data_IF_954767382237
#
_entry.id   IF_954767382237
#
_cell.length_a   1.000
_cell.length_b   1.000
_cell.length_c   1.000
_cell.angle_alpha   90.00
_cell.angle_beta   90.00
_cell.angle_gamma   90.00
#
_symmetry.space_group_name_H-M   'P 1'
#
loop_
_entity.id
_entity.type
_entity.pdbx_description
1 polymer ?
#
# COMPACT_ATOMS: atom_id res chain seq x y z
N UNK A 1 6.77 25.60 25.74
CA UNK A 1 6.70 24.08 25.83
C UNK A 1 7.53 22.92 25.08
N UNK A 2 8.39 22.64 25.42
CA UNK A 2 9.26 22.28 24.87
C UNK A 2 8.57 21.28 23.53
N UNK A 3 8.54 21.44 22.24
CA UNK A 3 7.91 20.68 21.55
C UNK A 3 8.80 20.10 20.59
N UNK A 4 9.63 19.28 21.00
CA UNK A 4 10.72 18.00 21.27
C UNK A 4 10.00 16.83 20.41
N UNK A 5 8.86 16.48 21.12
CA UNK A 5 8.04 15.67 20.44
C UNK A 5 7.77 15.34 18.67
N UNK A 6 6.98 16.74 18.46
CA UNK A 6 6.61 17.30 16.92
C UNK A 6 8.35 17.52 16.28
N UNK A 7 9.07 17.77 16.80
CA UNK A 7 10.64 17.69 16.03
C UNK A 7 11.02 15.92 15.59
N UNK A 8 11.06 15.42 16.48
CA UNK A 8 11.44 13.89 16.72
C UNK A 8 10.26 13.05 15.40
N UNK A 9 9.33 14.06 15.52
CA UNK A 9 8.39 13.04 14.31
C UNK A 9 8.38 13.27 13.14
N UNK A 10 8.77 14.45 12.79
CA UNK A 10 9.68 15.25 11.77
C UNK A 10 10.47 15.00 11.27
N UNK A 11 11.53 14.73 11.85
CA UNK A 11 12.80 13.43 11.48
C UNK A 11 12.36 12.26 11.26
N UNK A 12 12.03 11.52 11.99
CA UNK A 12 11.83 10.29 11.25
C UNK A 12 10.77 10.06 10.18
N UNK A 13 9.41 10.83 10.06
CA UNK A 13 8.60 10.63 9.35
C UNK A 13 8.33 11.51 7.92
N UNK A 14 7.29 11.55 7.25
CA UNK A 14 7.70 12.04 5.83
C UNK A 14 8.63 12.04 4.70
N UNK A 15 9.53 13.58 4.65
CA UNK A 15 10.75 13.24 3.86
C UNK A 15 11.90 12.79 5.14
N UNK A 16 11.79 12.29 6.11
CA UNK A 16 12.68 12.31 6.76
C UNK A 16 13.73 10.78 7.02
N UNK A 17 14.16 10.36 8.17
CA UNK A 17 15.04 9.03 8.25
C UNK A 17 14.21 8.27 7.74
N UNK A 18 13.20 7.54 7.94
CA UNK A 18 11.91 6.30 7.58
C UNK A 18 12.07 6.41 6.01
N UNK A 19 11.68 7.57 5.05
CA UNK A 19 11.82 7.65 4.00
C UNK A 19 13.25 7.07 3.12
N UNK A 20 14.30 7.88 3.74
CA UNK A 20 15.78 7.14 3.13
C UNK A 20 16.07 5.74 3.47
N UNK A 21 15.57 5.20 4.64
CA UNK A 21 16.00 4.24 5.05
C UNK A 21 14.85 2.82 4.38
N UNK A 22 13.45 3.13 4.02
CA UNK A 22 12.34 2.44 2.62
C UNK A 22 13.35 2.54 1.61
N UNK A 23 13.50 3.70 0.63
CA UNK A 23 13.89 3.81 -0.38
C UNK A 23 15.04 2.54 -0.71
N UNK A 24 16.04 2.53 0.17
CA UNK A 24 16.70 1.51 0.45
C UNK A 24 16.73 0.32 0.14
N UNK A 25 15.17 -0.28 0.62
CA UNK A 25 15.21 -1.97 1.21
C UNK A 25 13.86 -2.13 0.08
N UNK A 26 12.88 -1.42 -0.11
CA UNK A 26 11.62 -1.25 -0.69
C UNK A 26 11.50 -1.09 -1.92
N UNK A 27 11.33 -2.32 -3.28
CA UNK A 27 11.22 -1.89 -4.27
C UNK A 27 9.97 -1.63 -4.62
N UNK A 28 9.71 -0.98 -6.27
CA UNK A 28 8.69 -0.34 -6.29
C UNK A 28 7.60 -1.18 -6.00
N UNK A 29 6.24 -0.46 -6.24
CA UNK A 29 4.91 -1.41 -6.73
C UNK A 29 5.17 -2.34 -7.55
N UNK A 30 5.60 -1.95 -8.80
CA UNK A 30 5.32 -2.86 -9.84
C UNK A 30 6.47 -4.02 -9.67
N UNK A 31 7.82 -3.89 -9.47
CA UNK A 31 8.75 -4.56 -9.20
C UNK A 31 7.96 -6.10 -7.87
N UNK A 32 7.36 -5.54 -7.36
CA UNK A 32 6.37 -6.72 -5.96
C UNK A 32 5.51 -7.25 -6.68
N UNK A 33 4.55 -6.52 -8.28
CA UNK A 33 3.71 -7.55 -8.73
C UNK A 33 3.91 -8.05 -9.27
N UNK A 34 5.64 -7.72 -10.20
CA UNK A 34 6.02 -9.24 -11.38
C UNK A 34 6.19 -10.31 -10.28
N UNK A 35 7.31 -9.97 -9.31
CA UNK A 35 7.23 -11.34 -8.27
C UNK A 35 6.00 -11.61 -7.76
N UNK A 36 5.30 -11.09 -7.47
CA UNK A 36 4.39 -12.18 -7.01
C UNK A 36 3.33 -12.69 -7.91
N UNK A 37 3.37 -12.49 -9.59
CA UNK A 37 3.23 -13.07 -10.64
C UNK A 37 3.87 -14.44 -11.22
N UNK A 38 5.59 -13.98 -10.81
CA UNK A 38 6.63 -15.22 -10.77
C UNK A 38 6.04 -16.37 -9.24
N UNK A 39 6.35 -15.89 -8.28
CA UNK A 39 5.72 -16.74 -7.37
C UNK A 39 4.38 -17.52 -7.51
N UNK A 40 3.06 -16.76 -8.08
CA UNK A 40 2.08 -17.47 -7.91
C UNK A 40 2.54 -18.67 -9.14
N UNK A 41 3.15 -18.28 -10.37
CA UNK A 41 3.39 -19.54 -11.16
C UNK A 41 4.34 -20.31 -10.68
N UNK A 42 4.91 -20.13 -10.08
CA UNK A 42 6.00 -21.58 -9.46
C UNK A 42 5.12 -22.63 -8.37
N UNK A 43 4.33 -22.12 -7.77
CA UNK A 43 3.17 -22.67 -6.59
C UNK A 43 1.97 -22.98 -7.82
N UNK A 44 1.75 -22.87 -8.47
CA UNK A 44 0.70 -23.13 -9.66
C UNK A 44 1.15 -23.46 -11.24
N UNK A 45 0.13 -22.96 -11.34
CA UNK A 45 -0.14 -22.87 -13.52
C UNK A 45 0.35 -21.01 -14.02
N UNK A 46 0.71 -21.61 -15.12
CA UNK A 46 1.09 -19.94 -15.70
C UNK A 46 -0.27 -19.13 -15.99
N UNK A 47 -0.13 -18.29 -16.00
CA UNK A 47 -1.29 -16.93 -16.07
C UNK A 47 -1.29 -16.77 -17.32
N UNK A 48 -2.67 -17.41 -18.21
CA UNK A 48 -2.72 -16.67 -19.42
C UNK A 48 -4.27 -16.79 -19.51
N UNK A 49 -4.13 -15.65 -20.91
CA UNK A 49 -5.53 -15.28 -21.17
C UNK A 49 -6.85 -16.47 -21.10
N UNK A 50 -6.43 -17.53 -22.07
CA UNK A 50 -7.72 -18.68 -21.71
C UNK A 50 -7.84 -18.98 -19.85
N UNK A 51 -6.88 -19.08 -19.39
CA UNK A 51 -6.65 -18.88 -17.44
C UNK A 51 -7.54 -18.44 -17.14
N UNK A 52 -7.15 -16.79 -17.11
CA UNK A 52 -7.85 -15.89 -16.97
C UNK A 52 -9.40 -15.77 -16.40
N UNK A 53 -9.93 -16.36 -17.68
CA UNK A 53 -11.44 -15.92 -18.36
C UNK A 53 -12.16 -16.96 -17.46
N UNK A 54 -11.95 -17.69 -16.74
CA UNK A 54 -12.25 -18.83 -15.39
C UNK A 54 -11.57 -18.54 -13.95
N UNK A 55 -10.68 -18.04 -13.93
CA UNK A 55 -10.02 -17.85 -12.70
C UNK A 55 -9.32 -16.59 -12.23
N UNK A 56 -9.77 -15.46 -12.71
CA UNK A 56 -9.29 -14.01 -12.55
C UNK A 56 -9.55 -14.34 -10.94
N UNK A 57 -10.85 -14.16 -10.37
CA UNK A 57 -10.72 -14.21 -8.89
C UNK A 57 -9.71 -15.13 -8.18
N UNK A 58 -9.59 -16.08 -8.42
CA UNK A 58 -8.59 -17.16 -7.57
C UNK A 58 -6.76 -16.29 -7.80
N UNK A 59 -6.92 -15.71 -9.34
CA UNK A 59 -5.51 -15.41 -9.18
C UNK A 59 -5.39 -14.11 -8.46
N UNK A 60 -5.96 -13.11 -8.57
CA UNK A 60 -6.21 -11.49 -8.12
C UNK A 60 -6.29 -12.18 -6.76
N UNK A 61 -6.29 -12.90 -6.05
CA UNK A 61 -6.58 -13.49 -4.19
C UNK A 61 -5.16 -13.50 -4.24
N UNK A 62 -4.94 -14.62 -4.92
CA UNK A 62 -3.33 -15.17 -4.97
C UNK A 62 -1.89 -14.48 -4.83
N UNK A 63 -2.51 -13.05 -5.95
CA UNK A 63 -1.30 -12.22 -5.94
C UNK A 63 -1.13 -11.36 -4.80
N UNK A 64 -2.59 -10.63 -4.39
CA UNK A 64 -2.33 -10.21 -3.25
C UNK A 64 -2.04 -10.68 -2.31
N UNK A 65 -2.53 -11.78 -1.45
CA UNK A 65 -1.46 -12.91 -0.54
C UNK A 65 0.12 -12.93 -0.54
N UNK A 66 0.66 -13.41 -2.01
CA UNK A 66 2.36 -13.55 -2.02
C UNK A 66 2.78 -11.77 -1.87
N UNK A 67 2.40 -10.89 -2.36
CA UNK A 67 2.51 -9.48 -2.17
C UNK A 67 2.82 -8.60 -0.70
N UNK A 68 1.30 -9.35 -0.12
CA UNK A 68 1.60 -9.09 1.20
C UNK A 68 2.80 -9.75 1.59
N UNK A 69 2.85 -11.16 1.92
CA UNK A 69 3.95 -12.35 2.25
C UNK A 69 5.36 -11.27 1.83
N UNK A 70 5.80 -10.96 0.35
CA UNK A 70 6.64 -9.72 0.29
C UNK A 70 6.73 -8.72 1.15
N UNK A 71 5.93 -8.38 1.22
CA UNK A 71 5.75 -6.63 1.56
C UNK A 71 6.15 -7.04 3.54
N UNK A 72 5.83 -8.41 4.07
CA UNK A 72 5.96 -8.42 5.57
C UNK A 72 7.51 -8.86 5.96
N UNK A 73 7.79 -9.66 4.97
CA UNK A 73 8.95 -9.97 5.18
C UNK A 73 10.15 -8.91 5.63
N UNK A 74 9.94 -7.72 4.12
CA UNK A 74 10.83 -6.57 4.10
C UNK A 74 10.66 -5.78 5.20
N UNK A 75 9.00 -5.69 5.53
CA UNK A 75 8.97 -4.60 6.39
C UNK A 75 9.53 -4.96 7.91
N UNK A 76 9.66 -6.18 8.27
CA UNK A 76 10.07 -6.68 9.15
C UNK A 76 11.66 -6.71 9.68
N UNK A 77 12.39 -5.98 8.43
CA UNK A 77 13.82 -6.16 7.99
C UNK A 77 13.87 -4.24 8.39
N UNK A 78 13.33 -3.38 8.17
CA UNK A 78 13.04 -2.37 8.16
C UNK A 78 12.85 -1.43 9.46
N UNK A 79 11.60 -1.61 10.00
CA UNK A 79 11.03 -0.66 10.65
C UNK A 79 11.32 -1.52 12.21
N UNK A 80 11.37 -2.51 12.64
CA UNK A 80 12.03 -3.29 13.98
C UNK A 80 13.36 -2.80 14.39
N UNK A 81 14.22 -2.59 13.24
CA UNK A 81 15.62 -2.28 13.31
C UNK A 81 15.93 -0.83 13.07
N UNK A 82 14.61 0.22 12.90
CA UNK A 82 14.97 1.74 12.09
C UNK A 82 15.74 2.65 13.31
N UNK A 83 15.49 2.18 14.44
CA UNK A 83 16.55 2.86 15.78
C UNK A 83 17.52 2.15 15.97
N UNK A 84 17.95 0.77 15.35
CA UNK A 84 19.25 0.41 15.94
C UNK A 84 19.83 0.69 14.14
N UNK A 85 19.16 0.87 13.30
CA UNK A 85 20.41 1.43 11.92
C UNK A 85 20.40 2.62 12.33
N UNK A 86 19.62 4.04 13.11
CA UNK A 86 19.84 5.01 13.02
C UNK A 86 21.06 5.00 14.36
N UNK A 87 21.21 4.16 15.29
CA UNK A 87 22.52 4.48 16.02
C UNK A 87 23.44 3.59 15.33
N UNK A 88 23.79 3.10 14.71
CA UNK A 88 24.95 2.57 13.82
C UNK A 88 25.21 3.24 12.77
N UNK A 89 24.30 3.65 12.07
CA UNK A 89 24.78 4.81 10.71
C UNK A 89 24.99 6.48 11.07
N UNK A 90 23.58 6.70 11.88
CA UNK A 90 23.69 8.00 12.09
C UNK A 90 24.47 8.94 13.56
N UNK A 91 23.93 8.16 14.57
CA UNK A 91 24.51 8.51 15.62
C UNK A 91 25.71 8.58 16.31
N UNK A 92 26.19 7.05 16.06
CA UNK A 92 28.16 6.74 16.09
C UNK A 92 28.60 7.51 15.06
N UNK A 93 28.07 7.38 13.86
CA UNK A 93 29.09 7.76 12.67
C UNK A 93 29.68 9.71 12.81
N UNK A 94 28.16 10.31 13.46
CA UNK A 94 28.49 12.30 13.88
C UNK A 94 28.78 11.72 15.13
N UNK A 95 29.41 11.19 16.09
CA UNK A 95 30.05 11.05 17.54
C UNK A 95 32.04 11.14 16.33
N UNK A 96 31.84 10.18 15.88
CA UNK A 96 33.45 10.09 15.11
C UNK A 96 33.51 11.26 14.47
N UNK A 97 32.84 12.03 13.63
CA UNK A 97 32.78 13.11 13.23
C UNK A 97 33.57 14.13 14.13
N UNK A 98 32.75 14.25 15.20
CA UNK A 98 32.85 15.26 16.65
C UNK A 98 33.84 15.07 16.54
N UNK A 99 34.61 13.73 17.45
CA UNK A 99 36.14 14.07 17.24
C UNK A 99 37.27 14.11 16.70
N UNK A 100 36.85 14.32 15.18
CA UNK A 100 37.97 14.85 14.35
C UNK A 100 37.79 16.40 14.02
N UNK A 101 36.51 16.89 14.81
CA UNK A 101 36.77 18.76 14.20
C UNK A 101 36.76 19.72 15.51
N UNK A 102 37.14 19.16 16.51
CA UNK A 102 37.76 19.69 17.53
C UNK A 102 38.37 20.75 17.45
N UNK A 103 38.89 21.15 16.48
CA UNK A 103 39.41 22.71 16.36
C UNK A 103 39.37 23.28 14.98
N UNK A 104 37.72 23.79 14.34
CA UNK A 104 37.32 24.72 13.77
C UNK A 104 35.75 24.85 14.06
N UNK A 105 35.58 25.85 15.01
CA UNK A 105 33.80 26.48 14.87
C UNK A 105 32.53 25.32 13.96
N UNK A 106 32.11 25.13 14.70
CA UNK A 106 30.63 24.28 15.39
C UNK A 106 30.58 23.42 14.13
N UNK A 107 30.43 22.67 13.47
CA UNK A 107 30.08 21.86 12.74
C UNK A 107 28.13 21.37 13.20
N UNK A 108 27.41 22.43 12.33
CA UNK A 108 26.25 21.94 12.22
C UNK A 108 26.05 20.73 11.82
N UNK A 109 25.73 19.56 12.56
CA UNK A 109 25.65 18.30 11.99
C UNK A 109 23.66 18.09 12.20
N UNK A 110 23.24 19.16 11.56
CA UNK A 110 21.91 19.45 11.40
C UNK A 110 20.62 18.18 11.36
N UNK A 111 21.17 17.15 10.63
CA UNK A 111 20.11 16.40 10.30
C UNK A 111 20.01 15.66 11.38
N UNK A 112 18.95 15.43 11.99
CA UNK A 112 17.91 14.38 12.80
C UNK A 112 18.58 14.93 14.56
N UNK A 113 18.44 15.98 14.96
CA UNK A 113 18.93 16.68 15.76
C UNK A 113 18.09 16.39 17.17
N UNK A 114 16.75 16.21 17.17
CA UNK A 114 15.98 16.26 18.30
C UNK A 114 15.96 14.45 18.44
N UNK A 115 15.96 13.74 17.85
CA UNK A 115 16.33 12.22 17.72
C UNK A 115 17.53 12.21 18.38
N UNK A 116 18.48 12.82 18.08
CA UNK A 116 20.07 12.29 18.26
C UNK A 116 20.25 12.93 19.72
N UNK A 117 19.68 13.85 20.50
CA UNK A 117 19.37 14.69 21.73
C UNK A 117 18.84 13.72 22.99
N UNK A 118 17.77 13.15 22.50
CA UNK A 118 16.96 11.99 22.67
C UNK A 118 18.35 10.70 23.02
N UNK A 119 18.56 10.24 22.18
CA UNK A 119 19.53 9.02 22.30
C UNK A 119 20.46 9.25 23.49
N UNK A 120 20.78 10.51 23.93
CA UNK A 120 21.73 11.27 24.37
C UNK A 120 21.16 11.42 25.62
N UNK A 121 20.20 11.54 26.00
CA UNK A 121 19.09 11.97 27.12
C UNK A 121 19.64 10.09 27.48
N UNK A 122 18.93 9.45 27.06
CA UNK A 122 18.89 8.22 27.24
C UNK A 122 20.12 7.41 28.28
N UNK A 123 21.48 7.55 27.14
CA UNK A 123 22.30 7.48 27.32
C UNK A 123 22.90 7.83 29.08
N UNK A 124 23.05 9.25 29.25
CA UNK A 124 22.86 9.99 30.50
C UNK A 124 22.22 9.17 31.76
N UNK A 125 20.83 8.59 31.26
CA UNK A 125 19.85 8.27 32.28
C UNK A 125 21.06 6.89 32.49
N UNK A 126 21.29 5.63 31.68
CA UNK A 126 22.20 4.40 31.93
C UNK A 126 23.59 4.92 32.70
N UNK A 127 24.35 6.25 32.01
CA UNK A 127 25.66 6.19 32.58
C UNK A 127 25.50 6.76 34.32
N UNK A 128 24.37 7.55 34.80
CA UNK A 128 23.94 8.01 35.87
C UNK A 128 23.35 6.95 37.17
N UNK A 129 23.06 5.70 36.61
CA UNK A 129 22.07 5.08 37.05
C UNK A 129 23.01 3.33 37.31
N UNK A 130 23.06 2.43 38.28
CA UNK A 130 23.57 1.51 38.40
C UNK A 130 22.39 0.31 38.69
N UNK A 131 20.97 1.36 38.65
CA UNK A 131 19.77 0.22 39.22
C UNK A 131 18.68 -0.19 37.03
N UNK A 132 18.98 -1.47 36.70
CA UNK A 132 18.08 -1.50 35.58
C UNK A 132 16.65 -0.75 35.67
N UNK A 133 15.93 -1.66 36.68
CA UNK A 133 14.79 -0.91 36.80
C UNK A 133 14.72 0.58 36.83
N UNK A 134 15.42 1.54 37.43
CA UNK A 134 15.36 2.79 37.56
C UNK A 134 15.25 3.49 35.98
N UNK A 135 16.50 2.81 35.52
CA UNK A 135 17.20 3.50 34.01
C UNK A 135 15.76 3.52 33.06
N UNK A 136 15.56 1.95 33.28
CA UNK A 136 14.31 1.60 32.33
C UNK A 136 13.10 2.29 32.07
N UNK A 137 12.58 2.59 33.75
CA UNK A 137 11.65 3.82 34.24
C UNK A 137 11.75 4.98 33.14
N UNK A 138 12.94 5.78 33.21
CA UNK A 138 13.22 7.10 33.07
C UNK A 138 13.66 6.87 31.32
N UNK A 139 13.72 5.69 30.91
CA UNK A 139 14.19 6.33 29.29
C UNK A 139 12.89 5.54 28.34
N UNK A 140 11.94 4.76 29.12
CA UNK A 140 10.90 4.16 28.52
C UNK A 140 9.86 5.35 27.77
N UNK A 141 9.74 6.34 28.86
CA UNK A 141 8.98 7.54 28.18
C UNK A 141 9.55 8.45 26.71
N UNK A 142 10.90 8.67 26.76
CA UNK A 142 12.02 8.99 25.99
C UNK A 142 11.61 8.22 24.70
N UNK A 143 11.72 6.68 24.88
CA UNK A 143 12.05 5.32 23.67
C UNK A 143 10.47 5.49 23.45
N UNK A 144 9.65 6.24 23.90
CA UNK A 144 8.12 5.83 22.96
C UNK A 144 7.69 6.75 22.26
N UNK A 145 8.83 8.19 22.05
CA UNK A 145 8.83 9.44 21.05
C UNK A 145 8.91 8.92 19.94
N UNK A 146 9.87 8.24 20.11
CA UNK A 146 10.86 7.67 19.08
C UNK A 146 10.13 6.52 18.25
N UNK A 147 9.53 5.49 19.22
CA UNK A 147 8.88 4.11 18.36
C UNK A 147 7.67 4.53 17.94
N UNK A 148 7.00 5.57 18.29
CA UNK A 148 5.42 6.11 18.02
C UNK A 148 5.76 6.05 16.22
N UNK A 149 6.19 7.17 15.78
CA UNK A 149 6.11 7.52 14.84
C UNK A 149 6.66 6.59 13.71
N UNK A 150 7.47 5.76 13.98
CA UNK A 150 8.16 4.30 13.21
C UNK A 150 6.65 3.30 13.23
N UNK A 151 6.27 3.02 14.17
CA UNK A 151 4.85 2.00 14.11
C UNK A 151 3.97 3.18 13.59
N UNK A 152 3.24 4.35 13.38
CA UNK A 152 2.38 5.27 12.56
C UNK A 152 3.09 4.88 10.94
N UNK A 153 4.19 4.99 10.59
CA UNK A 153 4.63 4.81 9.63
C UNK A 153 4.68 4.47 8.71
N UNK A 154 4.67 2.74 9.49
CA UNK A 154 4.64 1.39 9.60
C UNK A 154 3.21 0.99 8.26
N UNK A 155 2.16 1.19 9.72
CA UNK A 155 0.74 1.23 9.36
C UNK A 155 0.62 1.74 8.09
N UNK A 156 0.90 3.25 7.95
CA UNK A 156 0.38 3.40 6.92
C UNK A 156 0.88 3.38 5.33
N UNK A 157 2.06 3.28 5.67
CA UNK A 157 2.63 2.39 4.73
C UNK A 157 2.27 1.15 4.06
N UNK A 158 1.99 0.06 4.91
CA UNK A 158 0.90 -0.89 4.64
C UNK A 158 -0.29 -0.73 3.80
N UNK A 159 -1.22 0.57 4.55
CA UNK A 159 -2.55 0.36 3.79
C UNK A 159 -2.39 1.47 2.73
N UNK A 160 -1.51 2.14 2.62
CA UNK A 160 -0.99 3.12 0.94
C UNK A 160 -0.61 1.83 -0.04
N UNK A 161 0.11 0.81 0.21
CA UNK A 161 0.80 -0.09 -0.70
C UNK A 161 -0.22 -1.08 -0.83
N UNK A 162 -1.44 -2.11 0.49
CA UNK A 162 -2.34 -2.19 -0.47
C UNK A 162 -2.96 -2.14 -1.54
N UNK A 163 -3.54 -0.54 -1.60
CA UNK A 163 -4.50 -0.15 -2.38
C UNK A 163 -3.39 -0.20 -3.69
N UNK A 164 -2.30 0.32 -3.97
CA UNK A 164 -1.58 0.54 -4.51
C UNK A 164 -1.39 -0.59 -5.50
N UNK A 165 -0.59 -1.85 -5.04
CA UNK A 165 -0.30 -3.48 -5.50
C UNK A 165 -1.95 -4.08 -5.80
N UNK A 166 -3.01 -3.69 -4.98
CA UNK A 166 -4.09 -4.50 -5.57
C UNK A 166 -4.63 -4.42 -6.46
N UNK A 167 -4.46 -2.25 -7.22
CA UNK A 167 -4.92 -2.18 -8.82
C UNK A 167 -3.94 -2.53 -9.69
N UNK A 168 -2.22 -2.71 -9.63
CA UNK A 168 -1.38 -2.82 -10.00
C UNK A 168 -1.42 -4.38 -10.44
N UNK A 169 -1.83 -5.12 -9.77
CA UNK A 169 -2.64 -6.23 -9.92
C UNK A 169 -3.58 -6.50 -10.90
N UNK A 170 -4.75 -5.70 -10.97
CA UNK A 170 -5.90 -5.72 -11.56
C UNK A 170 -5.50 -5.45 -13.23
N UNK A 171 -4.74 -4.96 -13.32
CA UNK A 171 -4.21 -3.64 -14.39
C UNK A 171 -3.05 -4.60 -15.22
N UNK A 172 -2.59 -5.94 -14.19
CA UNK A 172 -1.70 -6.52 -14.97
C UNK A 172 -2.36 -7.42 -15.45
N UNK A 173 -3.32 -7.97 -14.83
CA UNK A 173 -4.18 -9.40 -15.39
C UNK A 173 -5.06 -9.02 -16.24
N UNK A 174 -5.73 -7.89 -16.38
CA UNK A 174 -5.95 -6.75 -17.47
C UNK A 174 -5.66 -6.72 -18.81
N UNK A 175 -4.02 -6.61 -18.84
CA UNK A 175 -3.00 -6.54 -19.90
C UNK A 175 -2.77 -8.32 -20.38
N UNK A 176 -2.64 -9.04 -19.26
CA UNK A 176 -2.45 -10.28 -19.40
C UNK A 176 -3.97 -10.97 -20.68
N UNK A 177 -5.06 -10.46 -19.98
CA UNK A 177 -6.08 -11.07 -21.05
C UNK A 177 -6.14 -10.36 -22.28
N UNK A 178 -5.50 -9.90 -23.10
CA UNK A 178 -5.64 -9.15 -24.09
C UNK A 178 -5.88 -7.66 -24.49
N UNK A 179 -5.62 -6.57 -23.38
CA UNK A 179 -5.83 -5.39 -23.50
C UNK A 179 -4.46 -4.68 -23.00
N UNK A 180 -4.46 -4.03 -23.96
CA UNK A 180 -2.75 -3.26 -22.86
C UNK A 180 -3.72 -1.37 -23.13
N UNK A 181 -2.72 -1.29 -21.46
CA UNK A 181 -2.87 -0.03 -21.11
C UNK A 181 -2.34 1.13 -21.79
N UNK A 182 -3.01 1.97 -22.25
CA UNK A 182 -2.85 3.14 -22.73
C UNK A 182 -2.23 4.23 -22.37
N UNK A 183 -2.82 4.62 -20.86
CA UNK A 183 -2.59 5.82 -20.31
C UNK A 183 -3.66 5.45 -19.04
N UNK A 184 -2.92 5.75 -17.67
CA UNK A 184 -3.97 5.80 -16.41
C UNK A 184 -3.54 7.72 -16.16
N UNK A 185 -4.86 8.02 -15.71
CA UNK A 185 -4.88 9.45 -15.18
C UNK A 185 -5.41 9.53 -13.60
N UNK A 186 -5.00 9.97 -12.91
CA UNK A 186 -5.65 10.22 -11.58
C UNK A 186 -6.87 10.99 -11.51
N UNK A 187 -8.39 11.08 -11.39
CA UNK A 187 -9.22 12.11 -11.49
C UNK A 187 -10.00 11.56 -9.97
N UNK A 188 -10.02 12.44 -9.05
CA UNK A 188 -10.26 12.49 -7.83
C UNK A 188 -9.54 11.66 -6.98
N UNK A 189 -10.50 10.74 -6.57
CA UNK A 189 -9.81 9.88 -5.66
C UNK A 189 -10.05 8.35 -6.34
N UNK A 190 -10.38 8.47 -8.07
CA UNK A 190 -10.48 7.14 -8.94
C UNK A 190 -9.20 7.54 -10.04
N UNK A 191 -9.47 6.85 -11.15
CA UNK A 191 -8.44 6.40 -12.15
C UNK A 191 -10.13 6.68 -13.03
N UNK A 192 -8.79 7.36 -14.59
CA UNK A 192 -9.29 6.95 -15.49
C UNK A 192 -8.19 6.32 -16.32
N UNK A 193 -8.58 5.06 -16.88
CA UNK A 193 -7.97 3.50 -17.99
C UNK A 193 -8.17 3.90 -19.28
N UNK A 194 -7.07 4.35 -19.84
CA UNK A 194 -7.15 3.91 -21.51
C UNK A 194 -6.82 2.92 -21.95
N UNK A 195 -8.07 1.95 -22.19
CA UNK A 195 -7.65 0.55 -22.82
C UNK A 195 -7.95 0.28 -24.09
N UNK A 196 -6.92 -0.31 -24.61
CA UNK A 196 -7.39 -1.23 -25.88
C UNK A 196 -6.97 -2.55 -26.55
N UNK A 197 -7.56 -3.40 -27.38
CA UNK A 197 -7.46 -4.62 -27.73
C UNK A 197 -5.55 -4.79 -27.51
N UNK A 198 -4.92 -5.76 -27.82
CA UNK A 198 -3.61 -6.10 -28.21
C UNK A 198 -2.56 -5.32 -29.77
N UNK A 199 -4.15 -5.70 -30.82
CA UNK A 199 -4.06 -5.32 -31.88
C UNK A 199 -4.89 -4.50 -32.78
N UNK A 200 -5.35 -3.37 -31.46
CA UNK A 200 -6.13 -2.07 -32.73
C UNK A 200 -5.47 -0.93 -31.86
N UNK A 201 -6.20 0.21 -32.66
CA UNK A 201 -5.72 1.66 -32.64
C UNK A 201 -7.14 2.23 -31.84
N UNK A 202 -8.21 1.47 -31.72
CA UNK A 202 -9.35 1.39 -31.05
C UNK A 202 -9.11 1.36 -29.13
N UNK A 203 -9.68 2.32 -28.40
CA UNK A 203 -8.92 2.99 -27.18
C UNK A 203 -10.42 3.41 -26.70
N UNK A 204 -10.48 2.74 -25.37
CA UNK A 204 -11.90 3.24 -24.55
C UNK A 204 -11.29 3.56 -23.12
N UNK A 205 -12.19 5.13 -23.08
CA UNK A 205 -11.97 5.51 -21.25
C UNK A 205 -12.64 4.83 -20.56
N UNK A 206 -12.40 4.26 -19.12
CA UNK A 206 -12.88 3.45 -18.23
C UNK A 206 -12.75 4.42 -17.32
N UNK A 207 -13.61 4.88 -16.02
CA UNK A 207 -13.71 5.13 -14.85
C UNK A 207 -13.12 4.19 -13.78
N UNK A 208 -12.57 3.95 -13.39
CA UNK A 208 -12.25 3.32 -11.94
C UNK A 208 -11.90 3.81 -10.88
N UNK A 209 -12.78 3.14 -9.63
CA UNK A 209 -12.46 3.46 -8.25
C UNK A 209 -11.48 2.02 -7.66
N UNK A 210 -10.90 1.83 -7.22
CA UNK A 210 -10.34 0.55 -6.87
C UNK A 210 -9.94 0.67 -4.97
N UNK A 211 -10.85 -0.44 -4.36
CA UNK A 211 -11.11 -0.54 -2.90
C UNK A 211 -10.82 -1.80 -2.70
N UNK A 212 -9.93 -1.80 -2.03
CA UNK A 212 -9.42 -3.43 -1.06
C UNK A 212 -10.68 -3.88 -0.03
N UNK A 213 -11.27 -3.32 0.25
CA UNK A 213 -12.45 -3.14 1.35
C UNK A 213 -13.02 -1.92 0.80
N UNK A 214 -14.30 -2.15 0.44
CA UNK A 214 -15.65 -1.13 0.07
C UNK A 214 -15.89 -0.43 1.35
N UNK A 215 -16.05 -0.45 3.07
CA UNK A 215 -16.47 0.38 3.89
C UNK A 215 -17.37 1.17 3.68
N UNK A 216 -16.93 2.46 4.40
CA UNK A 216 -17.59 4.09 3.66
C UNK A 216 -16.62 4.86 2.61
N UNK A 217 -15.72 4.46 2.31
CA UNK A 217 -14.70 5.03 1.44
C UNK A 217 -14.91 4.77 0.02
N UNK A 218 -15.20 3.43 -0.26
CA UNK A 218 -16.12 3.34 -1.49
C UNK A 218 -17.08 5.06 -2.43
N UNK A 219 -17.48 5.29 -1.61
CA UNK A 219 -18.32 6.91 -1.84
C UNK A 219 -17.10 8.27 -2.16
N UNK A 220 -16.34 7.60 -1.51
CA UNK A 220 -14.77 8.92 -2.13
C UNK A 220 -14.62 8.79 -3.66
N UNK A 221 -14.64 7.65 -4.07
CA UNK A 221 -14.53 7.42 -5.57
C UNK A 221 -16.08 7.43 -6.33
N UNK A 222 -17.18 7.98 -6.02
CA UNK A 222 -18.27 8.02 -6.65
C UNK A 222 -19.31 9.23 -6.37
N UNK A 223 -19.57 10.14 -7.98
CA UNK A 223 -20.00 9.44 -9.12
C UNK A 223 -18.32 9.67 -9.39
N UNK A 224 -18.26 8.77 -10.55
CA UNK A 224 -17.19 8.90 -11.77
C UNK A 224 -17.55 10.32 -12.52
N UNK A 225 -16.80 10.34 -13.82
CA UNK A 225 -16.99 11.23 -14.78
C UNK A 225 -18.21 11.65 -15.52
N UNK A 226 -18.96 12.11 -15.98
CA UNK A 226 -20.54 12.05 -16.64
C UNK A 226 -20.19 11.42 -18.50
N UNK A 227 -21.06 10.46 -18.78
CA UNK A 227 -20.85 9.80 -19.57
C UNK A 227 -19.86 8.89 -20.44
N UNK A 228 -18.85 8.16 -18.91
CA UNK A 228 -17.80 7.54 -19.29
C UNK A 228 -18.20 6.44 -18.33
N UNK A 229 -18.06 4.99 -18.81
CA UNK A 229 -18.28 3.73 -18.23
C UNK A 229 -17.21 3.62 -17.16
N UNK A 230 -17.98 3.28 -15.31
CA UNK A 230 -17.48 3.66 -14.32
C UNK A 230 -17.62 2.23 -13.81
N UNK A 231 -16.85 2.34 -12.97
CA UNK A 231 -16.60 0.85 -12.39
C UNK A 231 -15.51 0.83 -11.06
N UNK A 232 -16.54 0.04 -9.93
CA UNK A 232 -15.64 0.51 -8.51
C UNK A 232 -15.23 -1.27 -8.37
N UNK A 233 -13.63 -1.66 -8.43
CA UNK A 233 -13.29 -2.65 -8.25
C UNK A 233 -13.05 -3.07 -6.81
N UNK A 234 -13.35 -4.35 -6.16
CA UNK A 234 -12.95 -4.34 -4.73
C UNK A 234 -12.44 -6.06 -4.58
N UNK A 235 -11.56 -6.08 -3.78
CA UNK A 235 -11.30 -7.47 -3.40
C UNK A 235 -11.67 -8.04 -1.81
N UNK A 236 -12.96 -7.25 -1.63
CA UNK A 236 -14.10 -7.31 -0.72
C UNK A 236 -14.67 -8.62 -0.56
N UNK A 237 -14.59 -9.55 0.39
CA UNK A 237 -15.58 -11.40 0.11
C UNK A 237 -14.11 -12.10 -0.08
N UNK A 238 -13.38 -11.74 -0.43
CA UNK A 238 -12.28 -12.62 -0.36
C UNK A 238 -11.34 -13.34 0.89
N UNK A 239 -11.68 -12.62 2.34
CA UNK A 239 -11.04 -12.39 3.70
C UNK A 239 -9.54 -12.59 3.53
N UNK A 240 -9.01 -11.93 2.21
CA UNK A 240 -7.68 -12.11 1.89
C UNK A 240 -6.90 -10.82 2.72
N UNK A 241 -7.36 -9.58 3.05
CA UNK A 241 -7.36 -8.50 3.70
C UNK A 241 -7.78 -8.54 4.76
N UNK A 242 -9.08 -8.73 5.21
CA UNK A 242 -9.19 -8.90 6.64
C UNK A 242 -10.01 -9.53 7.15
N UNK A 243 -9.67 -10.36 7.60
CA UNK A 243 -10.79 -11.26 8.25
C UNK A 243 -12.07 -10.84 8.44
N UNK A 244 -13.25 -11.03 7.91
CA UNK A 244 -14.49 -10.90 7.98
C UNK A 244 -14.90 -9.42 6.80
N UNK A 245 -14.33 -9.54 5.81
CA UNK A 245 -14.15 -8.97 4.98
C UNK A 245 -15.86 -8.89 3.68
N UNK A 246 -16.48 -10.30 4.50
CA UNK A 246 -17.38 -10.81 3.68
C UNK A 246 -18.67 -10.57 4.25
N UNK A 247 -19.20 -9.13 5.11
CA UNK A 247 -20.41 -8.77 5.35
C UNK A 247 -20.05 -7.02 4.38
N UNK A 248 -18.99 -6.70 4.09
CA UNK A 248 -18.69 -5.31 3.78
C UNK A 248 -19.41 -5.10 1.97
N UNK A 249 -20.32 -6.14 1.31
CA UNK A 249 -20.88 -5.96 0.33
C UNK A 249 -22.58 -6.35 0.62
N UNK A 250 -23.10 -5.40 0.36
CA UNK A 250 -24.31 -5.23 0.99
C UNK A 250 -25.62 -4.47 -0.17
N UNK A 251 -26.67 -5.16 -0.13
CA UNK A 251 -27.45 -4.92 -1.31
C UNK A 251 -27.29 -2.93 -0.83
N UNK A 252 -27.54 -2.16 0.31
CA UNK A 252 -27.90 -1.19 -0.12
C UNK A 252 -26.51 -0.20 -0.35
N UNK A 253 -25.62 -1.08 -0.36
CA UNK A 253 -24.02 -0.27 -1.08
C UNK A 253 -24.55 -0.93 -2.82
N UNK A 254 -24.87 -1.82 -3.14
CA UNK A 254 -24.79 -2.20 -4.28
C UNK A 254 -25.91 -0.89 -4.71
N UNK A 255 -26.74 -0.46 -4.42
CA UNK A 255 -27.55 0.26 -4.19
C UNK A 255 -27.21 1.67 -4.77
N UNK A 256 -26.15 2.26 -3.74
CA UNK A 256 -25.86 3.73 -3.92
C UNK A 256 -24.88 3.08 -4.91
N UNK A 257 -23.96 2.13 -5.12
CA UNK A 257 -23.04 2.07 -6.48
C UNK A 257 -24.10 2.21 -7.73
N UNK A 258 -24.86 1.77 -7.96
CA UNK A 258 -25.37 1.94 -8.87
C UNK A 258 -26.45 3.48 -9.23
N UNK A 259 -26.75 3.55 -7.90
CA UNK A 259 -27.53 5.07 -8.51
C UNK A 259 -26.65 6.18 -8.60
N UNK A 260 -25.33 5.97 -8.74
CA UNK A 260 -24.17 6.95 -8.81
C UNK A 260 -23.39 6.07 -10.30
N UNK A 261 -24.24 5.81 -10.89
CA UNK A 261 -24.08 5.27 -12.43
C UNK A 261 -22.53 4.29 -12.48
N UNK A 262 -22.62 3.72 -11.24
CA UNK A 262 -21.43 2.69 -11.20
C UNK A 262 -22.09 1.15 -11.30
N UNK A 263 -21.02 0.04 -11.47
CA UNK A 263 -20.99 -1.02 -11.50
C UNK A 263 -19.88 -2.14 -10.21
N UNK A 264 -20.18 -2.81 -9.32
CA UNK A 264 -19.08 -3.14 -8.57
C UNK A 264 -18.81 -4.69 -9.29
N UNK A 265 -17.32 -4.37 -9.47
CA UNK A 265 -16.51 -5.92 -9.86
C UNK A 265 -16.20 -6.15 -8.52
N UNK A 266 -16.00 -7.63 -8.36
CA UNK A 266 -15.96 -8.42 -7.28
C UNK A 266 -15.55 -9.70 -7.17
N UNK A 267 -15.12 -10.50 -6.16
CA UNK A 267 -14.39 -11.92 -6.78
C UNK A 267 -16.24 -12.64 -7.07
N UNK A 268 -16.05 -13.83 -7.66
CA UNK A 268 -16.89 -14.44 -8.53
C UNK A 268 -17.98 -15.47 -7.72
N UNK A 269 -17.38 -15.56 -5.79
CA UNK A 269 -17.93 -15.76 -5.48
C UNK A 269 -19.21 -14.77 -4.95
N UNK A 270 -18.62 -13.58 -4.79
CA UNK A 270 -19.62 -12.43 -4.23
C UNK A 270 -20.56 -11.65 -5.53
N UNK A 271 -20.31 -11.95 -6.49
CA UNK A 271 -21.21 -11.71 -7.81
C UNK A 271 -22.55 -12.96 -7.64
N UNK A 272 -22.12 -14.01 -7.72
CA UNK A 272 -23.12 -15.17 -7.16
C UNK A 272 -24.19 -14.38 -6.09
N UNK A 273 -23.89 -13.97 -5.32
CA UNK A 273 -24.90 -13.99 -4.21
C UNK A 273 -25.71 -13.12 -4.35
N UNK A 274 -25.29 -11.98 -5.58
CA UNK A 274 -26.49 -11.35 -5.76
C UNK A 274 -27.01 -11.49 -7.63
N UNK A 275 -27.31 -12.32 -8.48
CA UNK A 275 -27.32 -12.90 -9.44
C UNK A 275 -28.45 -12.10 -10.20
N UNK A 276 -29.27 -11.21 -9.48
CA UNK A 276 -30.66 -10.75 -10.37
C UNK A 276 -30.16 -9.21 -10.28
N UNK A 277 -28.92 -8.90 -9.63
CA UNK A 277 -28.53 -7.39 -9.97
C UNK A 277 -27.74 -6.82 -10.80
N UNK A 278 -28.24 -6.52 -11.90
CA UNK A 278 -27.25 -5.63 -12.83
C UNK A 278 -25.97 -4.61 -12.35
N UNK A 279 -25.59 -4.95 -10.95
CA UNK A 279 -25.03 -3.53 -10.40
C UNK A 279 -23.67 -4.53 -9.87
N UNK A 280 -23.70 -5.74 -9.79
CA UNK A 280 -22.57 -6.49 -9.32
C UNK A 280 -21.96 -7.58 -10.85
N UNK A 281 -21.05 -7.53 -11.20
CA UNK A 281 -20.21 -8.36 -11.91
C UNK A 281 -18.99 -9.24 -11.34
N UNK A 282 -18.47 -10.52 -11.30
CA UNK A 282 -17.30 -11.11 -11.26
C UNK A 282 -16.32 -10.32 -12.20
N UNK A 283 -14.80 -10.63 -11.37
CA UNK A 283 -14.00 -9.90 -12.30
C UNK A 283 -13.66 -10.51 -14.16
N UNK A 284 -14.14 -11.67 -13.92
CA UNK A 284 -14.20 -13.02 -14.67
C UNK A 284 -15.67 -12.54 -16.02
N UNK A 285 -16.30 -11.95 -15.65
CA UNK A 285 -17.60 -11.54 -16.83
C UNK A 285 -17.46 -10.04 -16.73
N UNK A 286 -16.04 -9.54 -16.14
CA UNK A 286 -15.88 -7.97 -17.07
C UNK A 286 -14.68 -8.18 -17.95
N UNK A 287 -13.64 -9.28 -17.90
CA UNK A 287 -12.51 -9.55 -19.07
C UNK A 287 -13.21 -10.06 -20.35
N UNK A 288 -14.37 -11.11 -20.19
CA UNK A 288 -14.79 -11.90 -20.84
C UNK A 288 -16.33 -11.26 -21.89
N UNK A 289 -17.09 -10.48 -21.17
CA UNK A 289 -18.31 -10.36 -21.33
C UNK A 289 -17.80 -7.98 -21.67
N UNK A 290 -18.14 -7.45 -20.48
CA UNK A 290 -18.07 -6.10 -20.01
C UNK A 290 -16.67 -5.31 -21.08
N UNK A 291 -15.70 -6.02 -21.18
CA UNK A 291 -14.49 -5.21 -21.08
C UNK A 291 -14.76 -5.28 -22.76
N UNK A 292 -14.59 -6.19 -23.42
CA UNK A 292 -15.33 -6.70 -24.92
C UNK A 292 -16.27 -6.02 -25.14
N UNK A 293 -16.98 -6.02 -24.72
CA UNK A 293 -18.66 -5.33 -25.66
C UNK A 293 -18.16 -3.76 -25.75
N UNK A 294 -17.34 -2.88 -25.12
CA UNK A 294 -16.72 -1.56 -25.50
C UNK A 294 -15.97 -1.64 -26.92
N UNK A 295 -15.72 -2.79 -27.66
CA UNK A 295 -14.44 -2.43 -28.39
C UNK A 295 -15.59 -3.57 -30.15
N UNK A 296 -16.72 -3.76 -29.69
CA UNK A 296 -17.67 -4.35 -30.36
C UNK A 296 -18.74 -3.38 -31.72
#
# INVERSE_FOLDING_TARGET
MSNRPEEIKNELQGDGYLKDLRERVNESVQETSEKAIEKFEENNREITAEYLQNHFSEVIIGLIGYETDIFESRSNEVYPQALVKFLEEEYNSGQATVSSYAKSGDPELTEYSAIRETFRDIEQEFNAHDDFSEVFKRAIPELYYLIKPIVQSAGQSSFKRAGGAFRQQFINLVEISGYNLRSQTSEGSGYILIFSPENEDEAKEIYFGFHTTLKDRFRATLPGPDNMPNYLVTAAGADAISNNDSEDITADRLDQIADAGAKLIAIDKEADRYPNRNKIISYETFITEELPSYFD
#
